data_IF_972637440954
#
_entry.id   IF_972637440954
#
_cell.length_a   1.000
_cell.length_b   1.000
_cell.length_c   1.000
_cell.angle_alpha   90.00
_cell.angle_beta   90.00
_cell.angle_gamma   90.00
#
_symmetry.space_group_name_H-M   'P 1'
#
loop_
_entity.id
_entity.type
_entity.pdbx_description
1 polymer ?
#
# COMPACT_ATOMS: atom_id res chain seq x y z
N UNK A 1 -36.07 1.52 15.58
CA UNK A 1 -35.54 1.06 15.00
C UNK A 1 -35.53 0.83 13.43
N UNK A 2 -36.97 1.76 13.28
CA UNK A 2 -37.50 2.06 11.90
C UNK A 2 -36.54 2.98 10.81
N UNK A 3 -35.64 4.23 11.83
CA UNK A 3 -34.22 5.07 10.57
C UNK A 3 -33.15 3.46 10.22
N UNK A 4 -32.98 3.14 11.04
CA UNK A 4 -31.51 2.13 10.47
C UNK A 4 -31.87 1.46 9.43
N UNK A 5 -32.76 0.29 9.44
CA UNK A 5 -33.41 -0.18 8.36
C UNK A 5 -33.65 1.08 6.34
N UNK A 6 -33.96 2.02 6.73
CA UNK A 6 -34.47 2.90 6.21
C UNK A 6 -33.14 3.46 5.20
N UNK A 7 -32.22 3.96 6.16
CA UNK A 7 -30.60 4.05 5.86
C UNK A 7 -29.67 2.91 5.04
N UNK A 8 -29.84 1.88 5.49
CA UNK A 8 -29.40 0.57 4.84
C UNK A 8 -30.07 0.39 3.16
N UNK A 9 -31.41 0.58 2.97
CA UNK A 9 -32.27 0.22 2.25
C UNK A 9 -31.27 2.00 1.18
N UNK A 10 -31.17 2.83 1.18
CA UNK A 10 -30.65 3.91 0.86
C UNK A 10 -29.01 3.96 0.53
N UNK A 11 -28.39 3.12 1.46
CA UNK A 11 -26.71 2.58 1.02
C UNK A 11 -26.81 1.93 0.12
N UNK A 12 -28.02 0.87 0.12
CA UNK A 12 -27.47 -0.19 -0.84
C UNK A 12 -28.04 0.01 -2.43
N UNK A 13 -29.51 0.72 -2.64
CA UNK A 13 -29.44 1.97 -3.69
C UNK A 13 -28.26 2.39 -4.42
N UNK A 14 -27.93 3.33 -3.55
CA UNK A 14 -26.37 4.00 -4.12
C UNK A 14 -25.26 3.24 -4.39
N UNK A 15 -24.83 2.35 -3.57
CA UNK A 15 -23.67 1.38 -3.88
C UNK A 15 -24.31 0.43 -4.98
N UNK A 16 -25.58 0.20 -5.11
CA UNK A 16 -26.06 -0.71 -6.63
C UNK A 16 -25.22 0.29 -7.80
N UNK A 17 -25.72 1.54 -7.55
CA UNK A 17 -25.61 2.75 -8.75
C UNK A 17 -24.56 2.76 -9.36
N UNK A 18 -23.68 2.97 -8.29
CA UNK A 18 -22.37 2.79 -8.36
C UNK A 18 -21.36 2.02 -8.62
N UNK A 19 -21.86 0.99 -8.25
CA UNK A 19 -21.00 -0.58 -8.30
C UNK A 19 -19.91 -1.02 -9.29
N UNK A 20 -20.65 -0.42 -10.39
CA UNK A 20 -19.10 -0.82 -12.01
C UNK A 20 -18.38 0.78 -11.32
N UNK A 21 -17.83 1.05 -10.52
CA UNK A 21 -17.45 2.46 -10.07
C UNK A 21 -16.66 1.77 -9.08
N UNK A 22 -17.06 1.24 -7.86
CA UNK A 22 -16.83 0.95 -6.53
C UNK A 22 -15.61 -0.59 -6.57
N UNK A 23 -16.93 -1.28 -7.52
CA UNK A 23 -16.04 -3.28 -7.22
C UNK A 23 -14.61 -2.96 -8.05
N UNK A 24 -14.59 -2.27 -8.77
CA UNK A 24 -12.97 -1.89 -9.45
C UNK A 24 -12.08 -2.06 -8.68
N UNK A 25 -11.98 -0.48 -7.61
CA UNK A 25 -11.09 -0.13 -7.07
C UNK A 25 -11.39 -1.12 -5.65
N UNK A 26 -12.25 -1.27 -4.90
CA UNK A 26 -12.36 -2.83 -4.12
C UNK A 26 -11.21 -3.71 -4.53
N UNK A 27 -11.42 -4.20 -5.29
CA UNK A 27 -10.85 -5.24 -5.95
C UNK A 27 -8.79 -4.64 -5.83
N UNK A 28 -8.59 -3.41 -6.51
CA UNK A 28 -7.90 -3.06 -6.29
C UNK A 28 -7.06 -2.88 -4.82
N UNK A 29 -7.44 -2.40 -4.05
CA UNK A 29 -7.79 -2.08 -2.67
C UNK A 29 -7.30 -3.74 -1.49
N UNK A 30 -8.09 -4.46 -2.14
CA UNK A 30 -8.03 -5.94 -1.71
C UNK A 30 -7.10 -6.91 -2.44
N UNK A 31 -5.91 -6.56 -3.09
CA UNK A 31 -5.03 -7.06 -4.03
C UNK A 31 -3.90 -7.71 -2.71
N UNK A 32 -3.90 -8.62 -2.65
CA UNK A 32 -2.98 -9.72 -1.41
C UNK A 32 -2.37 -10.98 -2.19
N UNK A 33 -1.82 -10.62 -3.25
CA UNK A 33 -1.44 -12.38 -3.96
C UNK A 33 -0.50 -10.84 -5.19
N UNK A 34 0.86 -11.68 -5.01
CA UNK A 34 1.54 -12.05 -6.69
C UNK A 34 1.31 -13.16 -7.32
N UNK A 35 -0.02 -12.84 -7.65
CA UNK A 35 -0.63 -13.70 -8.69
C UNK A 35 -1.11 -13.15 -10.00
N UNK A 36 -0.36 -14.43 -10.83
CA UNK A 36 -0.68 -13.58 -12.75
C UNK A 36 -2.59 -13.13 -12.80
N UNK A 37 -3.13 -14.35 -12.56
CA UNK A 37 -4.36 -14.81 -12.53
C UNK A 37 -5.16 -13.75 -12.37
N UNK A 38 -5.15 -13.40 -10.71
CA UNK A 38 -5.34 -11.99 -10.11
C UNK A 38 -5.07 -10.56 -10.67
N UNK A 39 -4.48 -10.85 -10.78
CA UNK A 39 -3.58 -8.97 -11.57
C UNK A 39 -4.27 -9.19 -13.01
N UNK A 40 -4.26 -9.90 -13.62
CA UNK A 40 -5.16 -10.30 -15.39
C UNK A 40 -6.61 -10.18 -14.62
N UNK A 41 -6.80 -10.09 -13.80
CA UNK A 41 -8.80 -10.04 -13.62
C UNK A 41 -9.29 -8.65 -13.13
N UNK A 42 -8.01 -8.19 -12.11
CA UNK A 42 -8.23 -6.70 -11.79
C UNK A 42 -7.58 -5.61 -12.97
N UNK A 43 -6.83 -6.20 -13.75
CA UNK A 43 -6.85 -5.31 -14.88
C UNK A 43 -7.62 -5.10 -16.21
N UNK A 44 -8.16 -6.18 -16.44
CA UNK A 44 -9.39 -6.52 -17.02
C UNK A 44 -10.81 -5.83 -16.41
N UNK A 45 -10.91 -5.54 -15.28
CA UNK A 45 -12.14 -5.53 -14.15
C UNK A 45 -11.88 -3.81 -14.60
N UNK A 46 -10.41 -3.30 -14.08
CA UNK A 46 -10.27 -2.04 -14.26
C UNK A 46 -10.72 -1.43 -15.46
N UNK A 47 -9.91 -1.64 -16.94
CA UNK A 47 -9.92 -1.02 -18.25
C UNK A 47 -11.78 -1.42 -18.75
N UNK A 48 -12.39 -2.79 -18.33
CA UNK A 48 -14.05 -2.58 -18.73
C UNK A 48 -14.68 -1.37 -18.16
N UNK A 49 -14.52 -1.32 -17.06
CA UNK A 49 -15.53 -0.69 -16.29
C UNK A 49 -15.17 0.54 -16.08
N UNK A 50 -13.46 1.17 -16.08
CA UNK A 50 -13.07 2.65 -15.96
C UNK A 50 -13.03 3.41 -17.26
N UNK A 51 -12.21 2.55 -17.85
CA UNK A 51 -11.71 3.03 -18.96
C UNK A 51 -12.46 2.97 -20.71
N UNK A 52 -13.11 1.80 -20.59
CA UNK A 52 -13.50 1.80 -22.14
C UNK A 52 -14.89 2.29 -21.85
N UNK A 53 -15.53 2.17 -20.65
CA UNK A 53 -16.86 2.80 -20.16
C UNK A 53 -16.86 3.86 -20.43
N UNK A 54 -15.48 5.25 -20.12
CA UNK A 54 -15.17 6.53 -20.51
C UNK A 54 -15.39 6.97 -19.13
N UNK A 55 -15.35 6.88 -18.26
CA UNK A 55 -15.64 7.08 -16.60
C UNK A 55 -14.43 7.32 -16.03
N UNK A 56 -12.80 7.30 -16.36
CA UNK A 56 -11.74 7.66 -16.54
C UNK A 56 -10.73 7.71 -17.30
N UNK A 57 -9.71 8.33 -17.53
CA UNK A 57 -8.40 8.00 -18.14
C UNK A 57 -7.63 7.02 -17.78
N UNK A 58 -7.13 6.23 -18.65
CA UNK A 58 -5.90 4.99 -18.10
C UNK A 58 -4.38 6.02 -17.20
N UNK A 59 -4.41 7.45 -17.47
CA UNK A 59 -3.54 8.33 -16.75
C UNK A 59 -4.00 8.41 -15.19
N UNK A 60 -5.18 8.64 -15.34
CA UNK A 60 -5.63 8.72 -13.79
C UNK A 60 -5.81 7.30 -13.56
N UNK A 61 -6.18 6.13 -13.94
CA UNK A 61 -6.05 4.78 -13.11
C UNK A 61 -5.03 4.66 -13.05
N UNK A 62 -3.78 4.50 -14.06
CA UNK A 62 -2.51 4.24 -13.54
C UNK A 62 -1.59 5.79 -12.05
N UNK A 63 -2.13 6.59 -12.11
CA UNK A 63 -2.14 7.78 -10.78
C UNK A 63 -2.68 6.78 -9.64
N UNK A 64 -4.03 6.54 -9.68
CA UNK A 64 -4.75 5.84 -8.15
C UNK A 64 -3.67 4.58 -8.46
N UNK A 65 -3.34 3.64 -8.87
CA UNK A 65 -2.60 2.83 -8.30
C UNK A 65 -1.37 2.85 -8.24
N UNK A 66 -0.76 3.77 -8.49
CA UNK A 66 1.00 4.26 -7.91
C UNK A 66 0.37 4.97 -6.39
N UNK A 67 -0.76 5.75 -5.82
CA UNK A 67 -1.11 6.35 -4.60
C UNK A 67 -1.41 5.07 -3.79
N UNK A 68 -1.76 4.02 -4.38
CA UNK A 68 -1.98 3.06 -2.82
C UNK A 68 -0.39 2.18 -2.89
N UNK A 69 0.22 2.15 -3.52
CA UNK A 69 1.91 1.65 -3.20
C UNK A 69 2.06 1.63 -2.11
N UNK A 70 2.15 2.83 -1.18
CA UNK A 70 2.55 3.28 0.01
C UNK A 70 1.66 3.08 1.10
N UNK A 71 0.41 2.88 1.37
CA UNK A 71 -0.52 1.97 1.70
C UNK A 71 -0.61 0.53 2.26
N UNK A 72 0.12 0.03 0.92
CA UNK A 72 0.16 -1.71 0.79
C UNK A 72 0.97 -2.11 -0.20
N UNK A 73 2.57 -2.24 0.81
CA UNK A 73 3.28 -1.85 0.11
C UNK A 73 4.23 -3.21 0.28
N UNK A 74 3.80 -4.30 0.91
CA UNK A 74 3.68 -5.63 0.90
C UNK A 74 3.38 -6.35 -0.57
N UNK A 75 2.54 -5.46 -1.61
CA UNK A 75 2.61 -6.32 -2.81
C UNK A 75 3.10 -5.20 -3.93
N UNK A 76 3.75 -4.17 -3.38
CA UNK A 76 4.20 -3.31 -4.38
C UNK A 76 4.99 -3.39 -5.95
N UNK A 77 4.87 -5.29 -6.09
CA UNK A 77 5.49 -6.00 -7.53
C UNK A 77 4.46 -5.81 -8.24
N UNK A 78 3.44 -6.16 -7.23
CA UNK A 78 2.09 -6.34 -8.03
C UNK A 78 0.91 -5.42 -8.75
N UNK A 79 1.89 -4.08 -7.90
CA UNK A 79 1.29 -2.69 -8.16
C UNK A 79 1.65 -2.28 -9.57
N UNK A 80 3.13 -2.53 -9.34
CA UNK A 80 4.04 -2.00 -10.50
C UNK A 80 3.42 -2.65 -12.19
N UNK A 81 3.73 -3.59 -11.91
CA UNK A 81 3.12 -4.74 -12.80
C UNK A 81 2.02 -4.63 -13.16
N UNK A 82 0.66 -4.58 -12.10
CA UNK A 82 -0.38 -4.13 -12.64
C UNK A 82 -0.25 -2.39 -13.64
N UNK A 83 0.33 -1.30 -12.74
CA UNK A 83 0.51 -0.25 -13.74
C UNK A 83 1.13 -0.55 -15.38
N UNK A 84 2.14 -1.43 -15.18
CA UNK A 84 2.64 -1.73 -16.46
C UNK A 84 2.08 -1.83 -17.43
N UNK A 85 0.97 -2.77 -17.55
CA UNK A 85 -0.25 -3.21 -18.71
C UNK A 85 -0.68 -1.76 -19.04
N UNK A 86 -1.18 -1.17 -18.84
CA UNK A 86 -1.77 0.03 -18.42
C UNK A 86 -0.76 0.86 -19.81
N UNK A 87 0.58 1.26 -19.14
CA UNK A 87 1.38 1.85 -19.50
C UNK A 87 1.80 1.79 -20.60
N UNK A 88 1.51 0.49 -21.01
CA UNK A 88 2.44 -0.30 -22.35
C UNK A 88 0.70 -0.42 -23.36
N UNK A 89 -0.14 -0.48 -22.53
CA UNK A 89 -1.28 -0.63 -23.95
C UNK A 89 -1.76 0.58 -23.94
N UNK A 90 -1.72 1.54 -23.41
CA UNK A 90 -2.14 3.07 -23.71
C UNK A 90 -0.82 4.23 -24.16
N UNK A 91 0.29 3.11 -24.08
CA UNK A 91 1.62 3.76 -24.69
C UNK A 91 1.68 5.16 -23.48
N UNK A 92 1.51 5.28 -22.17
CA UNK A 92 1.72 6.35 -21.64
C UNK A 92 3.18 6.80 -21.34
N UNK A 93 3.31 8.38 -21.82
CA UNK A 93 4.83 8.63 -21.23
C UNK A 93 4.66 9.75 -20.15
N UNK A 94 3.68 9.95 -19.35
CA UNK A 94 3.95 10.97 -18.73
C UNK A 94 2.61 10.67 -17.14
N UNK A 95 2.76 10.58 -15.94
CA UNK A 95 1.82 10.64 -15.03
C UNK A 95 2.15 11.71 -13.93
N UNK A 96 1.61 12.44 -13.64
CA UNK A 96 1.49 13.53 -12.83
C UNK A 96 0.84 12.87 -11.56
N UNK A 97 1.32 13.70 -9.96
CA UNK A 97 0.55 13.56 -8.89
C UNK A 97 0.37 12.12 -8.25
N UNK A 98 1.72 11.37 -8.60
CA UNK A 98 2.13 10.49 -7.74
C UNK A 98 3.28 10.51 -7.47
N UNK A 99 3.15 8.82 -5.98
CA UNK A 99 4.70 9.68 -4.88
C UNK A 99 5.60 9.23 -5.89
N UNK A 100 6.57 9.80 -5.56
CA UNK A 100 7.98 9.59 -5.53
C UNK A 100 8.80 8.17 -5.96
N UNK A 101 8.30 7.38 -4.58
CA UNK A 101 8.71 6.79 -4.29
C UNK A 101 8.03 5.35 -5.43
N UNK A 102 6.90 5.29 -5.72
CA UNK A 102 5.72 4.91 -6.86
C UNK A 102 6.80 4.81 -8.30
N UNK A 103 6.85 6.13 -8.34
CA UNK A 103 7.62 6.87 -9.88
C UNK A 103 9.20 5.93 -9.58
N UNK A 104 10.25 6.22 -8.94
CA UNK A 104 11.46 5.64 -8.55
C UNK A 104 11.23 4.17 -8.47
N UNK A 105 10.52 2.99 -7.63
CA UNK A 105 10.63 1.70 -8.18
C UNK A 105 10.11 1.51 -9.19
N UNK A 106 9.15 1.98 -10.14
CA UNK A 106 8.44 1.35 -11.19
C UNK A 106 9.75 1.94 -12.68
N UNK A 107 10.33 2.83 -12.16
CA UNK A 107 11.98 3.26 -13.32
C UNK A 107 12.87 2.17 -12.82
N UNK A 108 13.22 1.52 -11.53
CA UNK A 108 13.86 0.83 -11.08
C UNK A 108 13.70 -0.64 -11.77
N UNK A 109 12.10 -1.39 -11.57
CA UNK A 109 11.86 -2.15 -12.28
C UNK A 109 11.80 -2.10 -13.74
N UNK A 110 11.28 -1.61 -14.07
CA UNK A 110 11.25 -1.57 -15.68
C UNK A 110 12.00 -0.67 -16.66
N UNK A 111 13.05 0.42 -16.13
CA UNK A 111 13.24 1.06 -16.93
C UNK A 111 12.60 2.23 -17.32
N UNK A 112 11.62 2.43 -17.56
CA UNK A 112 10.40 3.36 -17.86
C UNK A 112 10.40 4.33 -16.91
N UNK A 113 10.76 5.63 -17.61
CA UNK A 113 10.42 6.65 -16.91
C UNK A 113 9.31 7.79 -17.11
N UNK A 114 8.32 8.22 -15.86
CA UNK A 114 7.06 8.28 -16.83
C UNK A 114 6.92 9.92 -16.16
N UNK A 115 8.02 10.48 -16.74
CA UNK A 115 7.86 12.27 -16.40
C UNK A 115 7.89 13.04 -17.43
N UNK A 116 7.82 14.28 -17.31
CA UNK A 116 7.89 15.05 -18.70
C UNK A 116 9.14 15.41 -18.70
N UNK A 117 9.97 15.87 -17.36
CA UNK A 117 10.94 16.47 -17.09
C UNK A 117 12.20 15.14 -16.44
N UNK A 118 13.68 15.73 -16.94
CA UNK A 118 14.66 14.10 -16.85
C UNK A 118 15.35 15.07 -15.24
N UNK A 119 14.59 16.17 -14.50
CA UNK A 119 15.33 16.50 -13.52
C UNK A 119 14.76 15.95 -12.31
N UNK A 120 13.95 14.88 -12.44
CA UNK A 120 13.46 14.35 -11.51
C UNK A 120 14.62 13.52 -10.85
N UNK A 121 15.41 14.15 -9.75
CA UNK A 121 17.27 12.93 -9.38
C UNK A 121 16.54 11.94 -8.07
N UNK A 122 16.16 10.94 -8.81
CA UNK A 122 16.25 9.52 -7.26
C UNK A 122 17.50 9.81 -6.55
N UNK A 123 18.15 10.30 -6.79
CA UNK A 123 19.76 10.27 -6.03
C UNK A 123 19.70 10.17 -4.76
N UNK A 124 18.42 10.74 -3.61
CA UNK A 124 18.17 10.45 -1.99
C UNK A 124 17.25 9.64 -1.83
N UNK A 125 16.64 8.28 -2.76
CA UNK A 125 16.12 7.21 -2.34
C UNK A 125 16.60 6.44 -1.60
N UNK A 126 17.22 6.11 -0.08
CA UNK A 126 17.86 4.92 0.08
C UNK A 126 17.05 4.39 1.29
N UNK A 127 17.73 2.85 1.44
CA UNK A 127 16.87 2.09 2.46
C UNK A 127 16.15 1.41 2.15
N UNK A 128 16.01 0.83 0.88
CA UNK A 128 14.62 0.14 0.28
C UNK A 128 15.23 -1.77 1.05
N UNK A 129 15.96 -2.11 1.13
CA UNK A 129 16.02 -3.18 1.85
C UNK A 129 15.26 -3.42 2.98
N UNK A 130 14.71 -2.31 3.91
CA UNK A 130 13.96 -2.79 5.27
C UNK A 130 13.80 -4.36 5.01
N UNK A 131 12.66 -4.51 4.35
CA UNK A 131 11.85 -5.75 4.22
C UNK A 131 13.02 -7.27 3.68
N UNK A 132 14.27 -7.28 3.77
CA UNK A 132 15.09 -8.16 3.47
C UNK A 132 14.82 -9.30 4.60
N UNK A 133 15.30 -10.65 3.86
CA UNK A 133 15.11 -11.61 4.65
C UNK A 133 15.11 -12.32 6.50
N UNK A 134 15.71 -11.05 6.78
CA UNK A 134 16.39 -11.39 8.57
C UNK A 134 16.24 -9.57 9.15
N UNK A 135 15.57 -8.94 8.69
CA UNK A 135 14.73 -8.01 9.01
C UNK A 135 13.66 -8.20 10.19
N UNK A 136 13.58 -7.33 11.41
CA UNK A 136 12.47 -6.82 11.95
C UNK A 136 11.33 -6.16 11.27
N UNK A 137 11.30 -5.52 10.43
CA UNK A 137 10.14 -5.23 9.73
C UNK A 137 9.78 -6.14 8.70
N UNK A 138 10.74 -7.04 8.14
CA UNK A 138 9.77 -8.32 7.23
C UNK A 138 9.49 -9.33 7.94
N UNK A 139 9.88 -9.27 9.51
CA UNK A 139 9.29 -10.22 10.29
C UNK A 139 7.68 -9.44 10.93
N UNK A 140 7.35 -8.34 10.73
CA UNK A 140 6.12 -7.62 10.83
C UNK A 140 5.32 -7.41 10.14
N UNK A 141 6.39 -7.08 8.72
CA UNK A 141 5.48 -7.73 7.13
C UNK A 141 4.92 -8.45 7.24
N UNK A 142 5.25 -9.79 7.43
CA UNK A 142 4.39 -11.17 7.25
C UNK A 142 3.78 -12.10 8.64
N UNK A 143 3.93 -10.97 9.73
CA UNK A 143 3.49 -11.25 10.60
C UNK A 143 3.78 -12.71 11.69
N UNK A 144 5.51 -13.15 11.26
CA UNK A 144 6.43 -14.38 11.42
C UNK A 144 6.44 -13.96 12.87
N UNK A 145 5.42 -14.72 13.97
CA UNK A 145 5.80 -14.43 15.13
C UNK A 145 7.19 -15.29 15.99
N UNK A 146 7.85 -16.18 15.33
CA UNK A 146 9.35 -16.52 15.72
C UNK A 146 9.94 -15.76 15.52
N UNK A 147 9.99 -15.16 14.13
CA UNK A 147 11.53 -14.46 14.11
C UNK A 147 11.09 -13.11 14.97
N UNK A 148 10.24 -12.42 15.28
CA UNK A 148 9.67 -11.09 15.81
C UNK A 148 10.58 -11.86 17.57
N UNK A 149 9.63 -12.84 17.84
CA UNK A 149 10.38 -13.43 19.31
C UNK A 149 11.84 -13.72 19.34
N UNK A 150 12.61 -14.29 18.22
CA UNK A 150 14.07 -14.12 18.15
C UNK A 150 14.74 -12.86 18.37
N UNK A 151 14.36 -11.95 17.77
CA UNK A 151 14.07 -10.58 17.93
C UNK A 151 14.23 -9.63 18.92
N UNK A 152 13.02 -9.71 19.78
CA UNK A 152 12.82 -9.19 20.61
C UNK A 152 13.98 -9.65 21.95
N UNK A 153 14.62 -10.95 22.29
CA UNK A 153 15.25 -11.82 23.31
C UNK A 153 17.14 -11.54 22.58
N UNK A 154 17.34 -10.15 21.68
CA UNK A 154 18.47 -10.01 21.51
C UNK A 154 18.95 -8.95 22.66
N UNK A 155 19.77 -9.45 23.13
CA UNK A 155 20.42 -8.29 24.10
C UNK A 155 20.07 -6.62 24.13
N UNK A 156 20.58 -6.41 22.42
CA UNK A 156 20.56 -5.08 21.68
C UNK A 156 19.07 -4.62 21.52
N UNK A 157 18.24 -5.39 21.33
CA UNK A 157 16.87 -5.45 21.15
C UNK A 157 16.57 -3.86 21.72
N UNK A 158 15.79 -2.68 20.89
CA UNK A 158 15.51 -1.46 21.18
C UNK A 158 13.79 -1.60 21.09
N UNK A 159 12.93 -1.93 22.37
CA UNK A 159 11.26 -1.54 21.91
C UNK A 159 10.91 -0.45 21.90
N UNK A 160 11.47 0.53 21.99
CA UNK A 160 11.13 1.92 21.52
C UNK A 160 11.83 2.32 20.36
N UNK A 161 12.40 1.69 19.21
CA UNK A 161 13.07 1.47 18.10
C UNK A 161 11.90 2.32 17.04
N UNK A 162 12.26 3.16 16.15
CA UNK A 162 11.86 4.09 15.38
C UNK A 162 11.99 3.99 13.42
N UNK A 163 11.56 3.47 12.89
CA UNK A 163 11.70 3.27 11.31
C UNK A 163 11.26 4.69 11.18
N UNK A 164 12.33 5.50 10.15
CA UNK A 164 12.13 6.36 8.79
C UNK A 164 12.05 5.44 7.68
N UNK A 165 10.66 5.64 6.94
CA UNK A 165 11.46 4.94 6.09
C UNK A 165 9.79 5.24 4.14
N UNK A 166 10.86 6.12 3.35
CA UNK A 166 10.13 6.48 2.39
C UNK A 166 9.37 5.38 1.39
N UNK A 167 9.45 4.22 1.91
CA UNK A 167 7.92 2.83 1.52
C UNK A 167 6.87 3.00 2.08
N UNK A 168 6.87 3.83 3.18
CA UNK A 168 5.40 3.60 3.83
C UNK A 168 5.12 5.49 3.79
N UNK A 169 3.78 5.07 4.17
CA UNK A 169 2.99 6.78 3.77
C UNK A 169 3.76 7.73 4.24
N UNK A 170 3.49 9.13 3.76
CA UNK A 170 4.02 10.42 4.74
C UNK A 170 3.05 11.18 4.57
N UNK A 171 2.46 11.44 5.76
CA UNK A 171 1.28 12.47 5.84
C UNK A 171 1.34 14.05 5.54
N UNK A 172 2.15 14.30 5.12
CA UNK A 172 2.59 15.10 4.03
C UNK A 172 3.24 16.88 4.78
N UNK A 173 3.68 16.76 5.94
CA UNK A 173 4.14 17.91 6.42
C UNK A 173 5.53 17.48 7.49
N UNK A 174 5.85 16.08 8.00
CA UNK A 174 6.90 15.63 8.86
C UNK A 174 7.42 14.52 8.05
N UNK A 175 8.62 14.07 8.47
CA UNK A 175 9.35 13.02 8.61
C UNK A 175 8.35 12.00 9.55
N UNK A 176 7.79 11.08 9.11
CA UNK A 176 7.03 10.37 9.59
C UNK A 176 7.82 8.82 10.28
N UNK A 177 8.26 8.98 11.70
CA UNK A 177 8.35 7.78 12.09
C UNK A 177 7.56 6.84 12.72
N UNK A 178 7.89 5.61 12.09
CA UNK A 178 6.94 4.64 12.54
C UNK A 178 7.50 3.57 13.84
N UNK A 179 6.86 3.24 14.74
CA UNK A 179 6.85 2.41 15.82
C UNK A 179 6.56 1.18 15.23
N UNK A 180 7.13 0.08 16.07
CA UNK A 180 7.11 -1.55 15.91
C UNK A 180 5.24 -1.92 15.91
N UNK A 181 4.84 -0.78 16.97
CA UNK A 181 3.28 -1.31 17.00
C UNK A 181 2.54 -1.01 15.47
N UNK A 182 2.84 0.72 15.20
CA UNK A 182 2.31 1.07 14.06
C UNK A 182 2.49 0.13 12.91
N UNK A 183 3.82 -0.26 12.58
CA UNK A 183 3.86 -0.86 11.66
C UNK A 183 3.13 -2.36 11.50
N UNK A 184 2.80 -3.03 12.74
CA UNK A 184 2.11 -4.07 13.34
C UNK A 184 0.81 -3.84 12.21
N UNK A 185 0.14 -2.83 12.81
CA UNK A 185 -1.56 -1.76 12.09
C UNK A 185 -1.55 -1.87 10.87
N UNK A 186 -0.34 -1.58 10.25
CA UNK A 186 -0.51 -0.85 8.68
C UNK A 186 -0.12 -2.00 8.25
N UNK A 187 0.61 -3.62 8.99
CA UNK A 187 0.54 -4.82 8.02
C UNK A 187 -0.43 -5.40 8.82
N UNK A 188 -1.29 -5.40 9.08
CA UNK A 188 -2.08 -6.17 10.29
C UNK A 188 -1.27 -7.51 10.51
N UNK A 189 -0.74 -6.93 11.40
CA UNK A 189 0.28 -8.46 12.12
C UNK A 189 -0.19 -8.70 13.36
N UNK A 190 -1.28 -9.17 13.06
CA UNK A 190 -1.86 -9.46 14.82
C UNK A 190 -1.29 -9.86 15.97
N UNK A 191 -0.70 -10.85 15.73
CA UNK A 191 0.42 -11.79 16.58
C UNK A 191 1.76 -11.44 16.42
N UNK A 192 2.49 -10.83 16.18
CA UNK A 192 3.52 -9.57 16.11
C UNK A 192 2.94 -8.11 16.95
N UNK A 193 1.60 -7.83 17.23
CA UNK A 193 1.17 -6.82 17.89
C UNK A 193 1.11 -7.21 19.47
N UNK A 194 0.47 -8.69 19.26
CA UNK A 194 0.05 -8.84 20.76
C UNK A 194 1.29 -9.20 21.43
N UNK A 195 2.47 -9.86 20.87
CA UNK A 195 3.71 -10.08 21.81
C UNK A 195 4.32 -8.75 22.14
N UNK A 196 4.32 -7.56 21.41
CA UNK A 196 4.97 -6.27 21.71
C UNK A 196 4.34 -5.65 22.78
N UNK A 197 3.13 -5.83 22.40
CA UNK A 197 2.00 -4.93 23.91
C UNK A 197 1.93 -6.10 25.18
N UNK A 198 2.31 -7.60 25.09
CA UNK A 198 2.01 -8.48 26.26
C UNK A 198 3.61 -8.05 27.16
N UNK A 199 4.45 -8.75 26.20
CA UNK A 199 6.01 -8.31 26.56
C UNK A 199 6.85 -7.30 27.24
N UNK A 200 6.29 -5.81 26.77
CA UNK A 200 6.91 -4.58 26.46
C UNK A 200 5.67 -3.63 27.20
N UNK A 201 4.46 -3.86 27.31
CA UNK A 201 3.63 -3.24 27.90
C UNK A 201 3.59 -1.60 27.04
N UNK A 202 3.78 -1.78 26.04
CA UNK A 202 4.07 -0.75 25.21
C UNK A 202 1.97 0.13 25.04
N UNK A 203 2.79 1.61 24.88
CA UNK A 203 1.64 2.77 24.84
C UNK A 203 0.56 2.02 23.27
N UNK A 204 -0.75 2.52 23.31
CA UNK A 204 -1.53 2.63 22.14
C UNK A 204 -1.67 3.85 22.65
N UNK A 205 -0.65 4.32 21.47
CA UNK A 205 -0.90 6.10 20.93
C UNK A 205 -2.29 6.00 19.79
N UNK A 206 -2.98 7.17 19.44
CA UNK A 206 -3.90 7.55 18.84
C UNK A 206 -3.11 7.30 17.47
N UNK A 207 -1.71 7.52 17.04
CA UNK A 207 -1.15 7.25 15.89
C UNK A 207 -1.36 5.68 15.40
N UNK A 208 -1.33 4.57 16.59
CA UNK A 208 -1.33 3.42 16.41
C UNK A 208 -2.90 2.80 16.21
N UNK A 209 -3.57 3.77 16.53
CA UNK A 209 -5.25 3.60 16.25
C UNK A 209 -5.92 4.03 14.71
N UNK A 210 -5.10 5.38 14.31
CA UNK A 210 -4.78 5.45 12.86
C UNK A 210 -4.70 4.74 11.86
N UNK A 211 -3.75 3.83 12.11
CA UNK A 211 -3.48 2.53 11.40
C UNK A 211 -4.21 1.40 11.34
N UNK A 212 -5.18 0.97 12.02
CA UNK A 212 -5.61 -0.20 12.51
C UNK A 212 -7.23 0.29 11.51
N UNK A 213 -6.80 -0.87 10.53
CA UNK A 213 -7.99 -1.08 9.11
C UNK A 213 -8.75 -2.32 9.57
#
# INVERSE_FOLDING_TARGET
MSGQVTDQKKYSELRDTYKSYIDPYIALYQLKADNDEELTSIYKTLKTNLIDSKKRHAQDVIRDIFNIIPYNNRYTKSYLRLAKFFVDEYQIKVVTYIPDISRYLFHKEYGTYLCESTDFKFEKIENLDIHSENTIYRAIMYNDLEKIITFTEQEDFNEIQELFNVLYPSNGQSLEFYTLLELCCYHGSVDCFKLLLTKFHSEITESVLNYHF
#
